data_IF_870649274262
#
_entry.id   IF_870649274262
#
_cell.length_a   1.000
_cell.length_b   1.000
_cell.length_c   1.000
_cell.angle_alpha   90.00
_cell.angle_beta   90.00
_cell.angle_gamma   90.00
#
_symmetry.space_group_name_H-M   'P 1'
#
loop_
_entity.id
_entity.type
_entity.pdbx_description
1 polymer ?
#
# COMPACT_ATOMS: atom_id res chain seq x y z
N UNK A 1 21.71 -9.72 -12.91
CA UNK A 1 21.20 -8.39 -12.41
C UNK A 1 21.51 -8.18 -10.68
N UNK A 2 22.21 -7.17 -10.33
CA UNK A 2 22.42 -7.34 -8.97
C UNK A 2 21.14 -7.90 -7.93
N UNK A 3 21.39 -8.16 -6.80
CA UNK A 3 20.71 -8.69 -5.84
C UNK A 3 20.00 -7.57 -5.28
N UNK A 4 21.19 -6.47 -4.77
CA UNK A 4 20.11 -5.15 -4.73
C UNK A 4 19.62 -4.21 -5.86
N UNK A 5 20.32 -4.12 -6.78
CA UNK A 5 19.15 -3.38 -7.56
C UNK A 5 17.51 -4.16 -8.03
N UNK A 6 17.72 -5.59 -8.41
CA UNK A 6 16.42 -6.05 -7.95
C UNK A 6 15.37 -6.10 -7.08
N UNK A 7 15.90 -6.51 -5.70
CA UNK A 7 15.37 -5.76 -4.55
C UNK A 7 14.64 -4.30 -4.57
N UNK A 8 15.55 -3.54 -4.86
CA UNK A 8 15.26 -2.07 -4.80
C UNK A 8 14.12 -1.95 -5.79
N UNK A 9 14.14 -2.36 -6.95
CA UNK A 9 13.27 -2.12 -8.43
C UNK A 9 11.53 -3.19 -7.85
N UNK A 10 11.52 -4.18 -6.88
CA UNK A 10 10.52 -4.98 -6.58
C UNK A 10 9.86 -4.30 -5.57
N UNK A 11 10.59 -3.67 -4.61
CA UNK A 11 9.95 -3.20 -3.77
C UNK A 11 9.22 -1.36 -4.51
N UNK A 12 9.51 -0.98 -5.43
CA UNK A 12 9.33 0.46 -5.94
C UNK A 12 8.24 -0.42 -6.52
N UNK A 13 7.83 -1.59 -7.82
CA UNK A 13 6.79 -2.10 -8.10
C UNK A 13 5.78 -2.38 -7.27
N UNK A 14 6.22 -2.83 -6.12
CA UNK A 14 5.20 -3.18 -5.06
C UNK A 14 4.80 -2.21 -4.06
N UNK A 15 5.63 -1.03 -4.17
CA UNK A 15 4.84 0.16 -3.82
C UNK A 15 4.23 0.71 -4.25
N UNK A 16 3.59 0.82 -6.31
CA UNK A 16 3.16 1.23 -6.96
C UNK A 16 1.75 0.58 -7.11
N UNK A 17 2.07 -0.89 -6.66
CA UNK A 17 0.64 -1.67 -7.40
C UNK A 17 0.12 -1.64 -5.55
N UNK A 18 0.57 -1.27 -4.66
CA UNK A 18 -0.33 -1.06 -3.16
C UNK A 18 -0.87 0.52 -3.28
N UNK A 19 -0.04 1.10 -3.85
CA UNK A 19 -1.02 2.84 -4.45
C UNK A 19 -1.94 2.57 -5.72
N UNK A 20 -2.10 2.22 -6.08
CA UNK A 20 -3.35 1.40 -6.91
C UNK A 20 -4.39 0.68 -6.55
N UNK A 21 -4.17 -0.62 -5.71
CA UNK A 21 -4.84 -1.53 -5.15
C UNK A 21 -5.68 -1.13 -3.99
N UNK A 22 -4.72 0.00 -3.34
CA UNK A 22 -5.62 0.71 -1.83
C UNK A 22 -6.95 1.12 -2.10
N UNK A 23 -7.05 2.35 -2.86
CA UNK A 23 -8.17 3.13 -3.36
C UNK A 23 -9.27 2.34 -4.39
N UNK A 24 -8.60 1.02 -4.60
CA UNK A 24 -10.03 0.40 -5.36
C UNK A 24 -10.55 -0.36 -4.05
N UNK A 25 -9.66 -1.30 -3.23
CA UNK A 25 -9.74 -1.58 -1.99
C UNK A 25 -10.67 -0.98 -0.78
N UNK A 26 -10.80 0.56 -0.93
CA UNK A 26 -11.32 1.36 -0.44
C UNK A 26 -12.91 1.76 -0.90
N UNK A 27 -12.83 1.82 -2.14
CA UNK A 27 -14.25 2.05 -2.72
C UNK A 27 -15.16 0.55 -2.83
N UNK A 28 -14.33 0.04 -3.13
CA UNK A 28 -15.01 -1.68 -2.64
C UNK A 28 -15.54 -1.66 -1.64
N UNK A 29 -14.95 -1.34 -0.26
CA UNK A 29 -15.48 -1.72 0.99
C UNK A 29 -16.41 -0.77 1.43
N UNK A 30 -16.59 0.69 0.51
CA UNK A 30 -17.45 1.62 0.65
C UNK A 30 -18.80 1.41 0.32
N UNK A 31 -18.46 0.83 -0.75
CA UNK A 31 -19.87 -0.42 -1.58
C UNK A 31 -20.15 -1.19 -0.58
N UNK A 32 -19.26 -2.09 0.21
CA UNK A 32 -19.91 -3.26 0.89
C UNK A 32 -20.83 -2.79 2.09
N UNK A 33 -20.25 -1.39 2.67
CA UNK A 33 -20.36 -0.42 3.50
C UNK A 33 -22.25 0.02 3.26
N UNK A 34 -21.88 0.50 2.21
CA UNK A 34 -23.27 1.10 1.48
C UNK A 34 -24.65 -0.36 1.35
N UNK A 35 -24.28 -1.45 1.50
CA UNK A 35 -25.34 -2.79 0.96
C UNK A 35 -25.28 -3.37 1.84
N UNK A 36 -24.42 -3.79 3.05
CA UNK A 36 -24.54 -4.92 3.50
C UNK A 36 -24.52 -4.71 4.84
N UNK A 37 -25.04 -3.36 5.24
CA UNK A 37 -24.97 -2.81 6.39
C UNK A 37 -26.33 -1.65 6.66
N UNK A 38 -27.31 -1.57 7.48
CA UNK A 38 -28.55 -1.43 7.81
C UNK A 38 -28.19 0.13 7.77
N UNK A 39 -27.32 0.67 8.39
CA UNK A 39 -27.14 1.90 8.24
C UNK A 39 -25.92 3.09 7.66
N UNK A 40 -25.36 2.93 7.45
CA UNK A 40 -24.79 3.71 6.94
C UNK A 40 -23.44 4.29 7.74
N UNK A 41 -23.60 4.84 9.01
CA UNK A 41 -23.26 4.61 10.33
C UNK A 41 -22.73 3.19 10.74
N UNK A 42 -23.40 1.67 10.22
CA UNK A 42 -23.01 0.81 11.04
C UNK A 42 -21.78 0.17 10.46
N UNK A 43 -20.90 -0.65 11.21
CA UNK A 43 -19.28 -0.60 10.80
C UNK A 43 -19.64 -2.48 10.15
N UNK A 44 -20.51 -2.92 11.04
CA UNK A 44 -20.38 -4.59 10.78
C UNK A 44 -21.13 -4.56 9.29
N UNK A 45 -20.79 -5.55 8.93
CA UNK A 45 -21.76 -6.07 7.76
C UNK A 45 -22.70 -7.53 8.17
N UNK A 46 -23.87 -7.34 8.01
CA UNK A 46 -24.93 -8.32 7.98
C UNK A 46 -24.46 -9.77 7.27
N UNK A 47 -23.82 -9.30 6.23
CA UNK A 47 -23.71 -10.48 5.34
C UNK A 47 -22.46 -11.39 5.67
N UNK A 48 -21.55 -10.62 5.98
CA UNK A 48 -19.91 -11.40 6.17
C UNK A 48 -19.54 -11.40 7.88
N UNK A 49 -19.88 -10.33 8.53
CA UNK A 49 -19.79 -9.94 9.96
C UNK A 49 -18.91 -9.32 10.19
N UNK A 50 -17.90 -8.79 9.40
CA UNK A 50 -16.58 -8.11 9.38
C UNK A 50 -17.10 -6.62 9.52
N UNK A 51 -16.03 -6.14 10.27
CA UNK A 51 -15.72 -4.50 10.42
C UNK A 51 -15.30 -4.08 9.29
N UNK A 52 -16.12 -3.42 8.84
CA UNK A 52 -15.95 -2.98 6.89
C UNK A 52 -15.30 -1.61 7.57
N UNK A 53 -15.83 -0.93 8.23
CA UNK A 53 -14.68 0.32 9.08
C UNK A 53 -13.39 0.55 9.19
N UNK A 54 -12.88 -0.81 9.92
CA UNK A 54 -11.75 -1.10 10.08
C UNK A 54 -10.55 -1.48 9.48
N UNK A 55 -11.33 -2.11 7.92
CA UNK A 55 -10.61 -2.36 6.76
C UNK A 55 -10.82 -0.99 5.93
N UNK A 56 -11.48 -0.12 6.15
CA UNK A 56 -11.27 0.97 5.23
C UNK A 56 -10.15 1.31 5.99
N UNK A 57 -9.90 1.86 7.31
CA UNK A 57 -8.81 2.25 8.08
C UNK A 57 -7.72 1.63 7.55
N UNK A 58 -7.20 0.52 7.70
CA UNK A 58 -6.22 -0.28 7.24
C UNK A 58 -5.98 0.13 5.94
N UNK A 59 -6.62 0.34 4.70
CA UNK A 59 -6.57 0.16 3.30
C UNK A 59 -5.84 1.77 3.48
N UNK A 60 -6.08 2.78 4.03
CA UNK A 60 -5.98 3.93 4.20
C UNK A 60 -4.74 4.16 4.78
N UNK A 61 -4.11 3.55 6.14
CA UNK A 61 -3.25 3.37 6.56
C UNK A 61 -1.67 2.75 5.70
N UNK A 62 -2.71 1.74 4.95
CA UNK A 62 -1.78 1.09 3.84
C UNK A 62 -1.04 1.83 2.54
N UNK A 63 -1.77 2.57 2.60
CA UNK A 63 -1.68 3.59 1.26
C UNK A 63 -0.93 4.62 1.62
N UNK A 64 -1.33 5.54 2.43
CA UNK A 64 -0.21 6.17 3.51
C UNK A 64 1.10 5.60 2.91
N UNK A 65 1.30 4.49 3.65
CA UNK A 65 2.57 4.11 3.85
C UNK A 65 3.47 3.55 2.90
N UNK A 66 2.69 3.16 1.96
CA UNK A 66 3.01 3.07 0.34
C UNK A 66 3.40 4.23 -0.17
N UNK A 67 2.74 4.95 -0.17
CA UNK A 67 3.37 7.04 -0.78
C UNK A 67 4.37 6.87 -0.03
N UNK A 68 4.75 7.09 1.56
CA UNK A 68 5.90 7.53 2.32
C UNK A 68 7.13 6.59 1.79
N UNK A 69 6.51 5.09 1.79
CA UNK A 69 7.98 4.31 1.29
C UNK A 69 8.15 4.48 -0.44
N UNK A 70 7.82 4.68 -0.87
CA UNK A 70 7.80 4.97 -2.53
C UNK A 70 8.46 6.44 -2.42
N UNK A 71 8.68 7.82 -1.76
CA UNK A 71 8.79 9.34 -1.16
C UNK A 71 10.34 8.33 -1.22
N UNK A 72 10.74 7.58 0.24
CA UNK A 72 11.73 7.42 0.69
C UNK A 72 12.87 6.24 -0.19
N UNK A 73 12.34 5.60 -0.99
CA UNK A 73 12.62 5.08 -2.06
C UNK A 73 13.02 5.82 -3.13
N UNK A 74 13.02 7.06 -3.98
CA UNK A 74 13.14 7.80 -4.83
C UNK A 74 14.44 8.42 -4.14
N UNK A 75 14.11 9.43 -3.38
CA UNK A 75 14.64 10.02 -2.60
C UNK A 75 16.37 9.75 -2.24
N UNK A 76 15.99 8.13 -1.86
CA UNK A 76 17.47 7.66 -1.41
C UNK A 76 17.66 6.84 -2.69
N UNK A 77 17.50 6.94 -3.71
CA UNK A 77 17.85 6.23 -5.36
C UNK A 77 19.38 6.28 -5.53
N UNK A 78 19.53 7.76 -5.44
CA UNK A 78 21.25 8.08 -5.55
C UNK A 78 22.13 7.35 -4.61
N UNK A 79 21.92 7.43 -3.27
CA UNK A 79 22.60 6.57 -2.23
C UNK A 79 22.66 4.98 -2.45
N UNK A 80 21.31 4.81 -2.80
CA UNK A 80 21.87 3.12 -2.74
C UNK A 80 22.24 2.35 -4.05
N UNK A 81 21.87 3.14 -5.09
CA UNK A 81 22.35 2.24 -6.20
C UNK A 81 23.65 3.33 -6.26
N UNK A 82 24.78 4.15 -5.99
CA UNK A 82 25.47 4.43 -5.90
C UNK A 82 26.45 3.39 -5.34
N UNK A 83 26.23 3.13 -4.42
CA UNK A 83 26.75 2.32 -3.23
C UNK A 83 27.65 1.07 -3.59
N UNK A 84 27.80 0.74 -4.99
CA UNK A 84 28.36 -0.35 -5.53
C UNK A 84 29.77 0.17 -6.03
N UNK A 85 29.75 1.22 -6.27
CA UNK A 85 31.44 2.12 -6.53
C UNK A 85 32.63 1.71 -5.78
N UNK A 86 31.93 1.83 -4.68
CA UNK A 86 32.69 2.25 -3.33
C UNK A 86 33.47 1.10 -2.62
N UNK A 87 33.17 -0.53 -3.24
CA UNK A 87 33.36 -1.68 -2.43
C UNK A 87 34.68 -2.34 -3.35
N UNK A 88 35.31 -1.95 -4.55
CA UNK A 88 36.14 -2.60 -4.63
C UNK A 88 36.93 -1.52 -5.32
N UNK A 89 37.44 -0.87 -4.35
CA UNK A 89 38.96 -0.25 -3.79
C UNK A 89 39.41 -0.54 -2.73
#
# INVERSE_FOLDING_TARGET
MNKIKLIYFSLVVISILGILVAPYGIVNTMVSLKYETENIQDCVSNVSGKNLCDTIRNLKIIFVFCLLLLVCLIYFRKKILKRKSNKED
#
